data_IF_497514360262
#
_entry.id   IF_497514360262
#
_cell.length_a   1.000
_cell.length_b   1.000
_cell.length_c   1.000
_cell.angle_alpha   90.00
_cell.angle_beta   90.00
_cell.angle_gamma   90.00
#
_symmetry.space_group_name_H-M   'P 1'
#
loop_
_entity.id
_entity.type
_entity.pdbx_description
1 polymer ?
#
# COMPACT_ATOMS: atom_id res chain seq x y z
N UNK A 1 -32.49 11.18 18.52
CA UNK A 1 -31.91 10.86 17.29
C UNK A 1 -31.01 9.76 17.79
N UNK A 2 -30.91 8.89 16.57
CA UNK A 2 -30.25 7.72 16.84
C UNK A 2 -28.97 7.85 15.69
N UNK A 3 -28.29 8.65 16.09
CA UNK A 3 -26.65 8.53 15.06
C UNK A 3 -26.51 7.21 14.87
N UNK A 4 -26.99 6.79 13.66
CA UNK A 4 -26.37 5.50 12.78
C UNK A 4 -24.81 5.83 12.43
N UNK A 5 -23.95 5.11 13.75
CA UNK A 5 -23.10 4.58 13.20
C UNK A 5 -23.17 3.85 11.53
N UNK A 6 -22.98 4.22 10.21
CA UNK A 6 -23.03 3.61 9.48
C UNK A 6 -21.58 2.92 9.47
N UNK A 7 -21.37 2.00 9.86
CA UNK A 7 -19.86 1.16 10.11
C UNK A 7 -20.17 0.67 8.34
N UNK A 8 -19.38 1.48 7.65
CA UNK A 8 -18.41 1.44 6.72
C UNK A 8 -17.12 0.57 6.80
N UNK A 9 -17.32 -0.23 7.98
CA UNK A 9 -16.10 -1.13 8.31
C UNK A 9 -15.70 -2.32 7.85
N UNK A 10 -16.75 -2.71 6.53
CA UNK A 10 -16.70 -4.03 5.96
C UNK A 10 -15.90 -3.98 4.89
N UNK A 11 -15.42 -3.36 4.31
CA UNK A 11 -14.17 -3.41 3.28
C UNK A 11 -13.05 -3.36 3.67
N UNK A 12 -12.83 -3.34 4.81
CA UNK A 12 -11.02 -2.72 5.38
C UNK A 12 -10.64 -4.37 6.31
N UNK A 13 -11.80 -5.18 6.23
CA UNK A 13 -11.49 -6.22 7.32
C UNK A 13 -10.48 -7.27 6.91
N UNK A 14 -10.32 -7.60 5.46
CA UNK A 14 -9.64 -8.05 4.64
C UNK A 14 -8.29 -7.22 4.26
N UNK A 15 -8.16 -5.96 4.11
CA UNK A 15 -6.83 -5.45 3.51
C UNK A 15 -6.07 -5.36 5.20
N UNK A 16 -5.12 -6.65 4.75
CA UNK A 16 -3.56 -6.59 5.96
C UNK A 16 -3.49 -5.26 6.33
N UNK A 17 -3.11 -4.97 7.65
CA UNK A 17 -3.48 -3.97 8.33
C UNK A 17 -2.39 -3.14 7.55
N UNK A 18 -1.38 -3.59 8.05
CA UNK A 18 0.00 -3.09 6.73
C UNK A 18 -0.27 -2.27 5.31
N UNK A 19 -1.09 -2.99 4.29
CA UNK A 19 -1.70 -2.51 3.38
C UNK A 19 -2.46 -1.04 3.18
N UNK A 20 -3.08 -1.06 4.25
CA UNK A 20 -4.21 -0.32 4.46
C UNK A 20 -3.50 1.05 4.64
N UNK A 21 -2.50 0.55 6.03
CA UNK A 21 -1.55 1.72 5.96
C UNK A 21 -0.71 2.63 5.29
N UNK A 22 -0.29 1.23 4.67
CA UNK A 22 1.23 2.07 3.46
C UNK A 22 -0.56 2.84 2.25
N UNK A 23 -1.34 2.11 2.19
CA UNK A 23 -2.38 2.90 1.35
C UNK A 23 -2.41 4.50 1.65
N UNK A 24 -3.21 4.48 2.73
CA UNK A 24 -3.39 5.69 3.74
C UNK A 24 -2.00 6.63 3.74
N UNK A 25 -1.03 6.44 4.04
CA UNK A 25 0.35 6.72 4.49
C UNK A 25 0.22 7.23 2.90
N UNK A 26 0.34 6.80 1.31
CA UNK A 26 0.35 7.45 0.37
C UNK A 26 -0.44 8.37 -0.14
N UNK A 27 -1.93 7.90 0.21
CA UNK A 27 -2.91 9.18 0.29
C UNK A 27 -2.87 10.56 0.93
N UNK A 28 -2.19 10.59 2.16
CA UNK A 28 -1.99 11.40 3.25
C UNK A 28 -0.49 12.25 2.73
N UNK A 29 0.35 11.50 2.07
CA UNK A 29 0.93 12.03 1.42
C UNK A 29 0.49 13.29 0.29
N UNK A 30 -0.14 12.15 -0.74
CA UNK A 30 -0.47 12.36 -2.20
C UNK A 30 0.51 12.95 -3.55
N UNK A 31 0.03 12.71 -4.60
CA UNK A 31 0.60 12.08 -5.96
C UNK A 31 2.36 12.70 -5.92
N UNK A 32 1.85 13.87 -5.32
CA UNK A 32 2.89 14.80 -5.72
C UNK A 32 4.01 14.87 -4.98
N UNK A 33 3.45 14.58 -3.42
CA UNK A 33 4.95 14.65 -2.57
C UNK A 33 5.10 12.96 -2.35
N UNK A 34 4.77 12.24 -2.61
CA UNK A 34 5.51 11.16 -2.28
C UNK A 34 6.41 10.62 -3.81
N UNK A 35 7.71 10.66 -3.39
CA UNK A 35 8.97 10.47 -3.57
C UNK A 35 9.43 8.80 -4.10
N UNK A 36 10.30 9.17 -4.36
CA UNK A 36 11.27 7.49 -4.45
C UNK A 36 11.91 7.41 -2.97
N UNK A 37 12.68 8.14 -2.53
CA UNK A 37 12.82 8.60 -1.31
C UNK A 37 12.10 7.41 0.30
N UNK A 38 10.47 8.18 -0.46
CA UNK A 38 9.30 8.02 1.47
C UNK A 38 9.23 6.42 -0.04
N UNK A 39 9.23 6.32 -1.25
CA UNK A 39 8.75 4.53 -1.54
C UNK A 39 9.81 3.62 -1.36
N UNK A 40 11.14 4.31 -0.77
CA UNK A 40 12.22 3.15 -0.90
C UNK A 40 12.27 3.07 0.66
N UNK A 41 11.71 3.90 1.91
CA UNK A 41 11.81 3.92 3.24
C UNK A 41 10.21 2.83 3.34
N UNK A 42 9.54 3.11 2.84
CA UNK A 42 8.21 1.77 3.46
C UNK A 42 8.44 0.80 2.42
N UNK A 43 9.09 0.52 1.26
CA UNK A 43 9.51 -0.43 0.67
C UNK A 43 10.47 -1.79 1.33
N UNK A 44 11.62 -0.66 2.54
CA UNK A 44 12.35 -1.33 3.04
C UNK A 44 11.85 -1.30 4.81
N UNK A 45 10.65 -0.93 5.12
CA UNK A 45 9.48 -1.86 5.98
C UNK A 45 8.86 -2.87 5.67
N UNK A 46 9.01 -3.50 4.41
CA UNK A 46 7.92 -4.40 4.26
C UNK A 46 8.59 -5.54 3.71
N UNK A 47 8.49 -7.18 4.22
CA UNK A 47 9.19 -8.17 3.25
C UNK A 47 8.66 -8.90 2.08
N UNK A 48 9.29 -9.72 1.21
CA UNK A 48 8.87 -10.15 0.48
C UNK A 48 7.46 -10.67 0.07
N UNK A 49 6.98 -11.35 1.38
CA UNK A 49 5.91 -11.90 1.00
C UNK A 49 4.34 -10.62 1.40
N UNK A 50 4.72 -9.99 2.39
CA UNK A 50 4.30 -8.89 2.39
C UNK A 50 3.70 -7.90 1.18
N UNK A 51 5.13 -7.71 0.09
CA UNK A 51 4.89 -6.85 -0.71
C UNK A 51 3.52 -7.77 -2.01
N UNK A 52 4.33 -8.95 -2.08
CA UNK A 52 3.36 -9.83 -2.82
C UNK A 52 2.02 -9.50 -2.65
N UNK A 53 1.52 -9.73 -1.41
CA UNK A 53 0.42 -9.82 -0.63
C UNK A 53 -0.59 -8.31 -1.08
N UNK A 54 -0.09 -7.25 -1.27
CA UNK A 54 0.26 -5.54 -0.94
C UNK A 54 -0.13 -4.99 -2.52
N UNK A 55 0.46 -5.82 -3.36
CA UNK A 55 0.16 -6.06 -4.73
C UNK A 55 -1.04 -6.54 -5.45
N UNK A 56 -1.56 -7.53 -4.49
CA UNK A 56 -2.79 -8.22 -4.81
C UNK A 56 -3.63 -7.44 -4.27
N UNK A 57 -3.83 -7.01 -3.39
CA UNK A 57 -5.13 -6.21 -2.43
C UNK A 57 -5.39 -5.06 -3.21
N UNK A 58 -3.82 -4.33 -3.51
CA UNK A 58 -3.94 -3.13 -4.25
C UNK A 58 -4.03 -2.81 -5.56
N UNK A 59 -4.90 -3.42 -6.15
CA UNK A 59 -5.16 -3.77 -7.65
C UNK A 59 -6.58 -2.93 -7.38
N UNK A 60 -7.18 -3.04 -6.74
CA UNK A 60 -8.61 -2.17 -6.33
C UNK A 60 -8.31 -0.44 -5.56
N UNK A 61 -7.45 0.06 -5.40
CA UNK A 61 -7.03 1.46 -5.34
C UNK A 61 -7.23 2.04 -6.51
N UNK A 62 -6.70 3.06 -6.19
CA UNK A 62 -6.77 4.71 -7.36
C UNK A 62 -5.11 4.12 -8.12
N UNK A 63 -4.85 4.30 -9.17
CA UNK A 63 -4.36 3.79 -10.29
C UNK A 63 -2.66 4.27 -9.74
N UNK A 64 -2.30 5.52 -9.27
CA UNK A 64 -1.51 5.91 -8.89
C UNK A 64 -0.45 5.25 -7.61
N UNK A 65 -1.45 4.86 -6.84
CA UNK A 65 -1.32 4.29 -5.47
C UNK A 65 -0.81 3.22 -5.68
N UNK A 66 -1.47 2.26 -6.80
CA UNK A 66 -0.98 1.07 -7.53
C UNK A 66 0.40 0.96 -8.12
N UNK A 67 0.82 2.11 -8.76
CA UNK A 67 1.75 2.37 -9.36
C UNK A 67 3.05 2.63 -8.38
N UNK A 68 2.84 3.18 -7.67
CA UNK A 68 3.87 3.63 -6.62
C UNK A 68 4.11 1.95 -5.60
N UNK A 69 2.62 1.73 -5.36
CA UNK A 69 3.05 -0.13 -4.55
C UNK A 69 3.92 -1.12 -5.18
N UNK A 70 3.87 -0.78 -6.62
CA UNK A 70 4.50 -1.83 -7.66
C UNK A 70 5.85 -0.99 -7.96
N UNK A 71 6.01 0.14 -7.62
CA UNK A 71 7.37 0.38 -7.54
C UNK A 71 8.12 -0.15 -6.59
N UNK A 72 7.88 0.01 -5.72
CA UNK A 72 7.65 -0.64 -3.58
C UNK A 72 8.46 -2.42 -3.85
N UNK A 73 7.63 -2.78 -4.92
CA UNK A 73 7.96 -4.50 -5.10
C UNK A 73 8.81 -4.44 -6.00
N UNK A 74 8.89 -3.69 -7.35
CA UNK A 74 10.15 -3.96 -8.41
C UNK A 74 11.71 -4.01 -7.82
N UNK A 75 11.72 -3.10 -7.21
CA UNK A 75 13.23 -2.36 -6.60
C UNK A 75 13.87 -4.04 -5.33
N UNK A 76 13.03 -4.82 -5.01
CA UNK A 76 13.80 -5.96 -4.63
C UNK A 76 13.96 -7.27 -5.68
N UNK A 77 13.68 -7.00 -6.67
CA UNK A 77 13.66 -8.04 -7.70
C UNK A 77 15.39 -8.20 -8.36
N UNK A 78 15.89 -7.51 -7.66
CA UNK A 78 17.63 -7.34 -8.27
C UNK A 78 17.93 -8.45 -7.50
N UNK A 79 17.96 -9.03 -6.50
CA UNK A 79 18.98 -9.72 -5.28
C UNK A 79 18.65 -11.41 -5.54
N UNK A 80 17.62 -11.85 -6.15
CA UNK A 80 17.20 -13.11 -6.11
C UNK A 80 17.45 -13.89 -7.47
N UNK A 81 18.48 -13.76 -8.14
CA UNK A 81 18.80 -14.11 -9.43
C UNK A 81 20.48 -14.03 -9.54
N UNK A 82 21.14 -15.64 -8.42
CA UNK A 82 22.38 -16.25 -8.49
C UNK A 82 22.90 -17.28 -7.68
#
# INVERSE_FOLDING_TARGET
MKFKHTDNKNEVIGIFYQTALIIQALKALGKENVTDKEIRKLSKALNRSQKQKMLFESRRVTTWVYEDIKQMCMEQTDEQGR
#
